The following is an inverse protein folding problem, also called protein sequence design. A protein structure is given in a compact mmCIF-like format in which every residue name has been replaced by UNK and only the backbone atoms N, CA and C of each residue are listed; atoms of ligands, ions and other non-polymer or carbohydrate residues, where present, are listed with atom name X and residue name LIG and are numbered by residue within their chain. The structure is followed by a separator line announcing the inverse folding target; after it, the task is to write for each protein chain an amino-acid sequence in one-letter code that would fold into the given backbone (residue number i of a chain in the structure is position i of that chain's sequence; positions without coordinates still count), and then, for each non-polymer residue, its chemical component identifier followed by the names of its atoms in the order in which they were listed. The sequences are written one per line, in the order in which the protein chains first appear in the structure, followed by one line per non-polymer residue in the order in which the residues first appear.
data_IF_739876403787
#
_entry.id   IF_739876403787
#
_cell.length_a   1.000
_cell.length_b   1.000
_cell.length_c   1.000
_cell.angle_alpha   90.00
_cell.angle_beta   90.00
_cell.angle_gamma   90.00
#
_symmetry.space_group_name_H-M   'P 1'
#
loop_
_entity.id
_entity.type
_entity.pdbx_description
1 polymer ?
#
# COMPACT_ATOMS: atom_id res chain seq x y z
N UNK A 1 -16.25 2.52 -16.29
CA UNK A 1 -15.41 2.93 -15.90
C UNK A 1 -15.20 1.30 -15.41
N UNK A 2 -14.15 0.62 -15.55
CA UNK A 2 -13.14 -0.52 -14.80
C UNK A 2 -12.87 -0.15 -13.44
N UNK A 3 -13.61 -1.12 -12.65
CA UNK A 3 -13.35 -0.90 -10.80
C UNK A 3 -11.89 -1.00 -11.15
N UNK A 4 -10.91 -1.37 -11.46
CA UNK A 4 -9.47 -1.30 -11.35
C UNK A 4 -9.08 0.32 -11.48
N UNK A 5 -9.73 1.03 -12.31
CA UNK A 5 -9.33 2.50 -12.59
C UNK A 5 -10.38 3.66 -11.64
N UNK A 6 -11.00 2.99 -10.61
CA UNK A 6 -11.73 3.57 -9.76
C UNK A 6 -10.89 4.61 -8.79
N UNK A 7 -10.79 5.93 -8.76
CA UNK A 7 -10.04 6.23 -7.36
C UNK A 7 -10.44 6.65 -6.05
N UNK A 8 -9.69 6.91 -5.19
CA UNK A 8 -10.36 7.20 -4.09
C UNK A 8 -11.44 8.54 -4.44
N UNK A 9 -12.37 8.65 -3.33
CA UNK A 9 -13.24 9.39 -3.29
C UNK A 9 -12.22 10.60 -2.05
N UNK A 10 -12.92 11.87 -1.89
CA UNK A 10 -12.30 12.64 -1.20
C UNK A 10 -11.87 12.41 0.43
N UNK A 11 -12.73 11.75 1.08
CA UNK A 11 -12.47 11.11 2.60
C UNK A 11 -11.74 9.86 2.48
N UNK A 12 -11.66 9.13 1.15
CA UNK A 12 -10.93 8.23 1.16
C UNK A 12 -8.92 8.49 0.83
N UNK A 13 -9.16 10.22 0.61
CA UNK A 13 -7.71 10.55 0.06
C UNK A 13 -7.38 11.63 1.60
N UNK A 14 -8.58 11.88 2.57
CA UNK A 14 -8.09 12.39 3.55
C UNK A 14 -7.51 11.82 4.76
N UNK A 15 -8.01 9.99 4.18
CA UNK A 15 -7.75 9.32 5.51
C UNK A 15 -6.71 8.79 5.01
N UNK A 16 -6.15 8.49 4.07
CA UNK A 16 -5.11 8.06 3.52
C UNK A 16 -3.64 9.19 4.26
N UNK A 17 -3.99 10.14 4.30
CA UNK A 17 -2.97 11.32 4.98
C UNK A 17 -3.22 11.10 6.52
N UNK A 18 -4.07 10.81 7.01
CA UNK A 18 -4.12 10.66 8.03
C UNK A 18 -3.75 9.30 8.78
N UNK A 19 -3.66 8.51 8.52
CA UNK A 19 -3.04 7.21 8.31
C UNK A 19 -1.57 7.37 8.01
N UNK A 20 -1.04 8.30 7.26
CA UNK A 20 0.50 8.57 7.06
C UNK A 20 0.87 9.23 8.16
N UNK A 21 0.31 9.79 8.99
CA UNK A 21 0.98 10.63 9.88
C UNK A 21 0.48 9.69 11.31
N UNK A 22 -0.75 9.07 11.24
CA UNK A 22 -0.18 8.30 12.15
C UNK A 22 0.54 7.10 12.43
N UNK A 23 1.35 6.41 11.43
CA UNK A 23 2.31 5.84 10.86
C UNK A 23 4.03 6.83 11.05
N UNK A 24 3.60 7.56 10.98
CA UNK A 24 5.14 8.51 11.16
C UNK A 24 4.67 8.88 12.56
N UNK A 25 3.98 8.97 13.29
CA UNK A 25 3.89 9.29 14.94
C UNK A 25 4.57 8.46 15.60
N UNK A 26 4.01 7.10 15.53
CA UNK A 26 4.54 5.48 15.68
C UNK A 26 5.83 4.87 15.22
N UNK A 27 6.18 5.71 14.44
CA UNK A 27 7.76 5.20 13.68
C UNK A 27 7.30 4.07 12.73
N UNK A 28 5.91 3.36 12.44
CA UNK A 28 5.63 2.63 11.39
C UNK A 28 6.57 3.36 9.58
N UNK A 29 7.89 2.71 10.08
CA UNK A 29 8.30 2.69 8.79
C UNK A 29 8.86 1.43 8.76
N UNK A 30 8.13 1.19 7.25
CA UNK A 30 8.32 -0.06 6.16
C UNK A 30 9.82 -0.07 5.48
N UNK A 31 10.63 -0.81 5.54
CA UNK A 31 11.57 -1.18 4.12
C UNK A 31 11.21 -1.39 3.41
N UNK A 32 9.99 -1.90 2.85
CA UNK A 32 9.03 -2.46 1.68
C UNK A 32 7.84 -2.08 1.69
N UNK A 33 7.43 -1.86 0.64
CA UNK A 33 5.76 -1.51 0.35
C UNK A 33 5.51 -2.55 -0.90
N UNK A 34 4.83 -3.17 -0.61
CA UNK A 34 4.11 -4.41 -1.79
C UNK A 34 2.58 -3.36 -2.05
N UNK A 35 2.25 -2.72 -3.51
CA UNK A 35 1.25 -1.96 -3.63
C UNK A 35 0.50 -2.62 -5.21
N UNK A 36 -0.76 -2.59 -4.96
CA UNK A 36 -1.63 -3.15 -6.15
C UNK A 36 -1.71 -1.76 -7.23
N UNK A 37 -1.40 -2.33 -8.33
CA UNK A 37 -1.61 -1.35 -9.77
C UNK A 37 -2.80 -0.66 -9.75
N UNK A 38 -4.10 -1.25 -9.15
CA UNK A 38 -5.00 -0.55 -8.86
C UNK A 38 -5.02 1.19 -8.61
N UNK A 39 -5.81 2.17 -9.45
CA UNK A 39 -6.01 3.48 -8.76
C UNK A 39 -6.29 3.42 -7.65
N UNK A 40 -6.85 3.36 -6.57
CA UNK A 40 -7.59 3.56 -5.29
C UNK A 40 -5.80 3.43 -4.91
N UNK A 41 -5.70 2.41 -4.49
CA UNK A 41 -4.37 1.99 -3.93
C UNK A 41 -3.03 2.94 -4.13
N UNK A 42 -2.47 3.27 -5.16
CA UNK A 42 -1.65 3.96 -5.61
C UNK A 42 -1.88 5.60 -4.97
N UNK A 43 -3.54 6.03 -4.93
CA UNK A 43 -3.53 6.96 -4.14
C UNK A 43 -3.32 6.88 -3.13
N UNK A 44 -3.70 5.98 -1.89
CA UNK A 44 -3.67 5.38 -1.05
C UNK A 44 -2.17 5.59 -0.66
N UNK A 45 -0.94 4.90 -0.86
CA UNK A 45 -0.04 5.26 -0.81
C UNK A 45 0.65 6.62 -1.03
N UNK A 46 0.49 6.81 -1.90
CA UNK A 46 0.70 8.81 -2.46
C UNK A 46 0.27 9.30 -0.96
N UNK A 47 -0.97 9.14 -0.61
CA UNK A 47 -0.96 9.98 0.94
C UNK A 47 -0.67 9.39 2.08
N UNK A 48 -0.15 8.33 2.21
CA UNK A 48 0.93 7.74 3.13
C UNK A 48 1.84 8.40 3.07
N UNK A 49 2.81 8.75 1.75
CA UNK A 49 4.19 8.91 1.21
C UNK A 49 4.41 10.41 1.56
N UNK A 50 3.18 11.00 1.73
CA UNK A 50 3.13 12.37 1.89
C UNK A 50 3.47 12.92 3.63
N UNK A 51 3.18 11.86 4.26
CA UNK A 51 3.52 12.06 5.39
C UNK A 51 4.82 11.06 6.01
N UNK A 52 5.02 10.09 5.20
CA UNK A 52 6.22 8.98 6.03
C UNK A 52 6.72 8.65 5.04
N UNK A 53 7.79 7.76 5.32
CA UNK A 53 8.84 7.13 4.20
C UNK A 53 8.05 5.81 4.25
N UNK A 54 7.81 5.34 3.23
CA UNK A 54 7.21 4.01 2.70
C UNK A 54 8.26 2.85 1.91
N UNK A 55 9.55 3.05 2.41
CA UNK A 55 10.62 2.51 1.82
C UNK A 55 10.74 1.86 0.47
N UNK A 56 11.28 1.41 -0.30
CA UNK A 56 11.13 0.72 -1.84
C UNK A 56 9.83 0.41 -2.00
N UNK A 57 9.31 1.00 -2.94
CA UNK A 57 7.83 0.78 -3.64
C UNK A 57 7.95 -0.58 -5.06
N UNK A 58 7.35 -1.62 -4.08
CA UNK A 58 6.90 -2.79 -5.91
C UNK A 58 5.54 -2.36 -6.19
N UNK A 59 5.14 -2.14 -7.09
CA UNK A 59 3.56 -2.41 -7.92
C UNK A 59 3.26 -3.67 -8.42
N UNK A 60 2.54 -4.92 -8.14
CA UNK A 60 1.85 -5.82 -8.70
C UNK A 60 0.66 -5.87 -8.98
N UNK A 61 0.49 -6.52 -10.08
CA UNK A 61 -1.15 -6.43 -10.61
C UNK A 61 -1.99 -7.67 -9.71
N UNK A 62 -1.15 -8.65 -9.44
CA UNK A 62 -1.54 -9.87 -8.88
C UNK A 62 -2.31 -9.71 -7.47
N UNK A 63 -2.12 -8.42 -6.92
CA UNK A 63 -2.47 -8.14 -5.40
C UNK A 63 -3.68 -7.50 -5.58
N UNK A 64 -4.20 -7.00 -7.18
CA UNK A 64 -5.79 -6.69 -7.08
C UNK A 64 -7.29 -8.17 -7.37
N UNK A 65 -6.30 -8.90 -7.51
CA UNK A 65 -7.34 -10.06 -7.83
C UNK A 65 -6.78 -11.39 -7.12
N UNK A 66 -5.61 -11.02 -6.28
CA UNK A 66 -5.22 -12.78 -4.87
C UNK A 66 -6.00 -12.32 -3.71
N UNK A 67 -5.98 -13.76 -3.02
CA UNK A 67 -6.97 -14.04 -1.86
C UNK A 67 -6.12 -13.44 -0.86
N UNK A 68 -6.07 -13.85 0.43
CA UNK A 68 -5.69 -13.70 1.61
C UNK A 68 -4.08 -14.77 1.95
N UNK A 69 -4.25 -15.97 0.95
CA UNK A 69 -3.27 -16.98 0.67
C UNK A 69 -2.39 -16.75 -0.38
N UNK A 70 -2.62 -15.79 -1.08
CA UNK A 70 -2.08 -15.05 -2.24
C UNK A 70 -1.32 -13.95 -1.69
N UNK A 71 -1.52 -12.69 -0.55
CA UNK A 71 -0.73 -12.41 0.14
C UNK A 71 0.46 -12.29 1.15
N UNK A 72 0.13 -14.27 1.63
CA UNK A 72 1.25 -14.39 2.23
C UNK A 72 2.18 -15.14 1.50
N UNK A 73 1.95 -15.23 0.40
CA UNK A 73 2.59 -15.97 -0.78
C UNK A 73 3.86 -14.89 -1.56
N UNK A 74 2.87 -13.83 -1.82
CA UNK A 74 3.62 -12.61 -2.22
C UNK A 74 4.67 -11.80 -0.94
N UNK A 75 4.33 -11.58 0.27
CA UNK A 75 4.40 -11.55 1.03
C UNK A 75 5.92 -12.40 0.95
N UNK A 76 6.35 -13.60 1.46
CA UNK A 76 7.34 -14.09 1.44
C UNK A 76 8.91 -14.06 0.19
N UNK A 77 7.88 -13.84 -1.15
CA UNK A 77 8.48 -13.92 -2.32
C UNK A 77 9.32 -12.79 -2.19
N UNK A 78 8.89 -11.88 -1.88
CA UNK A 78 9.33 -10.14 -1.93
C UNK A 78 10.29 -9.79 -0.63
N UNK A 79 9.75 -10.34 0.69
CA UNK A 79 10.26 -9.66 2.19
C UNK A 79 11.27 -10.67 2.33
N UNK A 80 12.35 -9.89 3.72
CA UNK A 80 13.64 -10.07 3.89
C UNK A 80 13.61 -11.38 4.83
N UNK A 81 14.39 -12.16 5.65
CA UNK A 81 14.62 -12.57 6.57
C UNK A 81 13.75 -12.37 7.71
N UNK A 82 12.73 -13.27 8.16
CA UNK A 82 11.57 -12.78 8.86
C UNK A 82 10.17 -12.26 8.74
N UNK A 83 10.27 -11.94 7.57
CA UNK A 83 8.79 -11.75 6.74
C UNK A 83 7.84 -13.09 6.95
N UNK A 84 6.68 -12.71 7.61
CA UNK A 84 6.02 -14.02 7.38
C UNK A 84 6.06 -15.15 6.99
#
# INVERSE_FOLDING_TARGET
MRDFDRPLDASGLADAATMGAAMRARSYIPDLTLCSNAKRARQTLEGLAGHTDTGRVLFLDTLYSEDAAGYLSIIRGNGGPGSL
#
